data_IF_067750070992
#
_entry.id   IF_067750070992
#
_cell.length_a   1.000
_cell.length_b   1.000
_cell.length_c   1.000
_cell.angle_alpha   90.00
_cell.angle_beta   90.00
_cell.angle_gamma   90.00
#
_symmetry.space_group_name_H-M   'P 1'
#
loop_
_entity.id
_entity.type
_entity.pdbx_description
1 polymer ?
#
# COMPACT_ATOMS: atom_id res chain seq x y z
N UNK A 1 -0.46 -17.17 -3.09
CA UNK A 1 0.32 -16.90 -3.66
C UNK A 1 0.33 -17.22 -5.10
N UNK A 2 -0.32 -18.73 -5.57
CA UNK A 2 -0.17 -19.01 -6.74
C UNK A 2 -1.38 -18.08 -7.70
N UNK A 3 -2.37 -17.80 -7.14
CA UNK A 3 -3.28 -17.04 -7.72
C UNK A 3 -3.27 -15.68 -8.17
N UNK A 4 -2.25 -14.86 -7.16
CA UNK A 4 -2.31 -13.52 -6.31
C UNK A 4 -0.96 -12.83 -7.47
N UNK A 5 0.06 -13.68 -7.98
CA UNK A 5 0.70 -13.45 -8.65
C UNK A 5 0.51 -13.20 -10.24
N UNK A 6 -0.40 -13.73 -10.57
CA UNK A 6 -1.00 -13.66 -11.97
C UNK A 6 -1.83 -12.72 -12.14
N UNK A 7 -2.69 -12.97 -11.34
CA UNK A 7 -3.54 -11.85 -10.38
C UNK A 7 -2.89 -10.39 -11.39
N UNK A 8 -2.01 -9.85 -10.04
CA UNK A 8 -1.01 -8.80 -10.36
C UNK A 8 -0.53 -8.75 -11.51
N UNK A 9 0.47 -9.66 -11.98
CA UNK A 9 0.82 -9.20 -13.51
C UNK A 9 0.05 -9.30 -14.37
N UNK A 10 -1.98 -9.30 -14.78
CA UNK A 10 -2.86 -9.58 -15.19
C UNK A 10 -3.36 -7.61 -15.19
N UNK A 11 -2.66 -7.50 -13.83
CA UNK A 11 -3.14 -5.98 -13.13
C UNK A 11 -2.00 -4.90 -13.90
N UNK A 12 -0.62 -5.19 -14.12
CA UNK A 12 0.18 -4.45 -14.25
C UNK A 12 -0.02 -4.53 -15.80
N UNK A 13 0.08 -5.33 -16.50
CA UNK A 13 0.32 -5.35 -17.62
C UNK A 13 -1.18 -5.33 -18.78
N UNK A 14 -2.52 -5.10 -17.44
CA UNK A 14 -3.53 -4.75 -18.52
C UNK A 14 -3.82 -3.34 -19.49
N UNK A 15 -2.32 -2.66 -19.80
CA UNK A 15 -2.08 -1.64 -20.77
C UNK A 15 -1.80 -2.12 -21.75
N UNK A 16 -1.76 -3.76 -21.96
CA UNK A 16 -1.57 -4.54 -23.00
C UNK A 16 -3.10 -4.70 -23.67
N UNK A 17 -3.53 -3.75 -24.42
CA UNK A 17 -5.15 -3.92 -24.91
C UNK A 17 -5.17 -4.05 -26.44
N UNK A 18 -6.06 -4.38 -26.83
CA UNK A 18 -6.04 -3.60 -28.54
C UNK A 18 -6.69 -2.50 -28.69
N UNK A 19 -6.87 -1.82 -27.79
CA UNK A 19 -7.82 -0.79 -26.99
C UNK A 19 -7.13 0.22 -27.09
N UNK A 20 -5.77 0.42 -26.80
CA UNK A 20 -4.90 1.65 -26.57
C UNK A 20 -5.35 2.35 -25.16
N UNK A 21 -5.84 1.40 -24.63
CA UNK A 21 -6.28 2.00 -22.93
C UNK A 21 -5.40 1.96 -22.44
N UNK A 22 -4.80 2.83 -21.21
CA UNK A 22 -4.13 3.06 -20.39
C UNK A 22 -4.37 2.05 -19.57
N UNK A 23 -2.95 0.98 -18.93
CA UNK A 23 -3.20 0.14 -17.78
C UNK A 23 -4.22 0.40 -16.69
N UNK A 24 -4.58 -0.53 -15.74
CA UNK A 24 -5.49 0.18 -14.52
C UNK A 24 -4.90 0.71 -13.55
N UNK A 25 -3.20 0.27 -13.42
CA UNK A 25 -3.08 1.11 -12.04
C UNK A 25 -2.45 2.39 -12.92
N UNK A 26 -2.15 2.71 -13.96
CA UNK A 26 -1.94 3.89 -14.64
C UNK A 26 -3.26 5.10 -14.75
N UNK A 27 -4.41 4.80 -15.00
CA UNK A 27 -5.40 5.35 -14.99
C UNK A 27 -5.85 5.87 -13.65
N UNK A 28 -6.08 4.89 -12.58
CA UNK A 28 -6.27 5.02 -11.61
C UNK A 28 -5.21 6.06 -10.88
N UNK A 29 -3.90 6.10 -11.23
CA UNK A 29 -2.77 6.91 -10.64
C UNK A 29 -3.09 8.48 -11.49
N UNK A 30 -3.44 8.54 -12.14
CA UNK A 30 -3.94 9.38 -13.13
C UNK A 30 -5.48 10.41 -12.40
N UNK A 31 -6.65 9.58 -12.57
CA UNK A 31 -7.45 9.91 -11.57
C UNK A 31 -7.20 10.68 -10.04
N UNK A 32 -6.20 9.48 -9.76
CA UNK A 32 -5.79 10.08 -7.75
C UNK A 32 -4.74 11.42 -8.26
N UNK A 33 -3.68 11.82 -8.89
CA UNK A 33 -3.44 12.97 -9.46
C UNK A 33 -3.92 14.16 -9.91
N UNK A 34 -5.14 13.80 -10.46
CA UNK A 34 -6.09 14.30 -10.60
C UNK A 34 -6.88 15.49 -9.24
N UNK A 35 -7.25 14.59 -8.38
CA UNK A 35 -8.26 14.69 -7.34
C UNK A 35 -7.57 15.06 -6.03
N UNK A 36 -6.42 14.15 -5.35
CA UNK A 36 -5.99 14.13 -4.61
C UNK A 36 -4.54 15.17 -4.54
N UNK A 37 -3.90 15.52 -5.82
CA UNK A 37 -2.95 16.64 -5.53
C UNK A 37 -1.58 16.24 -4.72
N UNK A 38 -1.08 16.96 -4.75
CA UNK A 38 0.22 16.72 -4.10
C UNK A 38 0.41 16.26 -2.57
N UNK A 39 -0.95 16.61 -1.58
CA UNK A 39 -1.44 15.64 -0.38
C UNK A 39 -1.14 14.28 -0.41
N UNK A 40 -0.92 13.37 -1.85
CA UNK A 40 -0.99 12.33 -1.95
C UNK A 40 0.37 11.59 -1.00
N UNK A 41 1.40 12.03 -0.95
CA UNK A 41 2.18 11.38 0.09
C UNK A 41 1.97 11.07 1.57
N UNK A 42 0.88 11.71 2.14
CA UNK A 42 -0.06 11.03 3.21
C UNK A 42 -0.55 10.06 3.17
N UNK A 43 -0.75 9.69 2.03
CA UNK A 43 -1.44 8.85 2.19
C UNK A 43 -1.27 7.51 1.12
N UNK A 44 -0.18 7.75 0.97
CA UNK A 44 0.65 6.32 0.45
C UNK A 44 0.76 5.57 1.47
N UNK A 45 1.44 5.96 2.41
CA UNK A 45 1.94 4.64 3.19
C UNK A 45 0.39 3.76 3.40
N UNK A 46 -1.10 4.68 3.62
CA UNK A 46 -2.01 3.77 4.03
C UNK A 46 -2.65 2.99 3.07
N UNK A 47 -2.16 3.76 1.71
CA UNK A 47 -2.67 2.02 0.51
C UNK A 47 -1.62 1.32 0.61
N UNK A 48 -0.18 0.98 1.07
CA UNK A 48 0.84 0.42 1.17
C UNK A 48 0.06 -0.49 2.39
N UNK A 49 -0.57 -0.21 3.61
CA UNK A 49 -1.21 -0.76 4.50
C UNK A 49 -2.25 -1.66 4.34
N UNK A 50 -3.46 -0.92 3.37
CA UNK A 50 -4.49 -1.38 3.31
C UNK A 50 -4.41 -2.88 2.45
N UNK A 51 -3.50 -2.74 1.03
CA UNK A 51 -2.72 -3.43 0.20
C UNK A 51 -2.30 -5.10 1.34
N UNK A 52 -1.42 -4.59 2.40
CA UNK A 52 -0.84 -5.66 2.81
C UNK A 52 -2.06 -6.65 4.02
N UNK A 53 -2.85 -5.52 4.67
CA UNK A 53 -4.24 -6.54 5.04
C UNK A 53 -4.90 -7.01 4.31
N UNK A 54 -5.44 -6.76 2.89
CA UNK A 54 -6.50 -7.22 2.09
C UNK A 54 -5.33 -8.69 1.32
N UNK A 55 -4.39 -8.57 1.07
CA UNK A 55 -3.54 -9.51 0.68
C UNK A 55 -2.84 -10.43 1.55
N UNK A 56 -2.92 -10.21 2.82
CA UNK A 56 -2.24 -10.87 3.61
C UNK A 56 -0.80 -11.28 3.15
N UNK A 57 0.33 -10.00 2.91
CA UNK A 57 1.35 -10.31 2.32
C UNK A 57 1.79 -8.93 1.78
N UNK A 58 3.11 -8.11 2.58
CA UNK A 58 3.98 -7.09 2.10
C UNK A 58 4.04 -7.08 0.98
N UNK A 59 4.65 -8.36 0.57
CA UNK A 59 5.94 -8.30 -0.66
C UNK A 59 4.77 -8.32 -2.14
N UNK A 60 3.11 -9.04 -1.51
CA UNK A 60 1.99 -8.65 -2.45
C UNK A 60 1.32 -7.30 -2.24
N UNK A 61 1.59 -6.70 -1.35
CA UNK A 61 1.11 -5.03 -1.54
C UNK A 61 1.84 -4.61 -2.42
N UNK A 62 3.32 -4.63 -2.17
CA UNK A 62 4.41 -3.71 -2.51
C UNK A 62 4.03 -4.39 -3.94
N UNK A 63 3.43 -5.54 -4.86
CA UNK A 63 4.05 -5.46 -6.33
C UNK A 63 2.68 -5.15 -6.91
N UNK A 64 1.69 -5.44 -5.80
CA UNK A 64 -0.03 -4.73 -6.36
C UNK A 64 0.40 -3.03 -6.62
N UNK A 65 0.42 -2.16 -5.66
CA UNK A 65 0.37 -1.35 -5.85
C UNK A 65 1.76 -0.53 -5.97
N UNK A 66 3.13 -0.87 -6.21
CA UNK A 66 3.80 -0.38 -6.89
C UNK A 66 4.13 1.13 -8.03
N UNK A 67 3.40 -0.15 -8.97
CA UNK A 67 3.10 0.71 -10.34
C UNK A 67 2.34 1.50 -9.76
N UNK A 68 1.08 1.72 -9.45
CA UNK A 68 0.41 2.86 -9.33
C UNK A 68 0.75 4.08 -8.70
N UNK A 69 1.78 3.48 -7.08
CA UNK A 69 2.63 4.79 -6.40
C UNK A 69 3.12 5.46 -7.13
N UNK A 70 4.07 4.54 -8.21
CA UNK A 70 5.48 5.17 -8.88
C UNK A 70 4.28 6.16 -9.88
N UNK A 71 3.30 5.80 -10.71
CA UNK A 71 2.73 6.75 -11.94
C UNK A 71 2.13 7.50 -10.80
N UNK A 72 1.49 7.65 -9.67
CA UNK A 72 1.11 9.06 -8.86
C UNK A 72 2.09 9.73 -8.84
N UNK A 73 3.28 9.19 -8.47
CA UNK A 73 4.19 10.08 -8.29
C UNK A 73 4.92 11.17 -9.81
N UNK A 74 4.81 10.10 -10.66
CA UNK A 74 5.60 10.37 -12.09
C UNK A 74 4.66 11.38 -12.07
N UNK A 75 3.12 11.42 -12.19
CA UNK A 75 1.84 12.46 -12.63
C UNK A 75 2.18 14.02 -11.25
N UNK A 76 2.38 13.70 -10.28
CA UNK A 76 2.66 14.65 -9.15
C UNK A 76 4.07 15.31 -9.45
N UNK A 77 5.18 14.96 -10.11
CA UNK A 77 6.53 15.41 -10.29
C UNK A 77 6.95 15.10 -8.84
N UNK A 78 6.28 14.40 -8.33
CA UNK A 78 7.49 13.57 -7.23
C UNK A 78 8.42 12.63 -7.34
N UNK A 79 9.12 12.39 -6.66
CA UNK A 79 10.13 11.51 -6.32
C UNK A 79 9.83 9.90 -6.42
N UNK A 80 9.19 9.15 -7.44
CA UNK A 80 8.93 7.78 -7.15
C UNK A 80 9.47 7.00 -6.19
N UNK A 81 10.78 6.64 -5.86
CA UNK A 81 11.23 6.34 -5.25
C UNK A 81 10.73 6.38 -4.14
N UNK A 82 10.35 7.84 -3.04
CA UNK A 82 10.01 7.97 -1.94
C UNK A 82 8.68 7.59 -1.87
N UNK A 83 7.92 7.87 -2.71
CA UNK A 83 6.52 7.42 -2.95
C UNK A 83 6.32 6.03 -2.69
N UNK A 84 7.14 5.14 -3.67
CA UNK A 84 7.09 3.59 -3.34
C UNK A 84 7.88 3.22 -1.50
N UNK A 85 8.58 3.91 -1.82
CA UNK A 85 9.43 3.47 -0.14
C UNK A 85 8.20 3.55 1.30
N UNK A 86 7.56 5.06 1.45
CA UNK A 86 6.74 5.27 1.95
C UNK A 86 5.56 4.39 1.91
N UNK A 87 5.04 3.80 0.43
CA UNK A 87 4.11 2.41 0.75
C UNK A 87 4.49 1.01 1.12
N UNK A 88 5.62 0.96 1.09
CA UNK A 88 6.96 -0.43 1.59
C UNK A 88 6.34 -0.12 3.17
N UNK A 89 6.41 0.90 3.78
CA UNK A 89 6.38 1.27 5.19
C UNK A 89 5.23 0.82 5.50
N UNK A 90 4.07 1.23 4.83
CA UNK A 90 2.90 1.42 5.28
C UNK A 90 2.21 -0.23 5.26
N UNK A 91 2.86 -0.83 4.07
CA UNK A 91 2.66 -2.48 4.03
C UNK A 91 3.14 -3.12 4.88
N UNK A 92 4.55 -2.75 5.60
CA UNK A 92 4.81 -3.47 6.83
C UNK A 92 4.01 -3.19 8.18
N UNK A 93 3.22 -2.01 8.02
CA UNK A 93 2.68 -1.82 9.14
C UNK A 93 1.33 -2.56 9.05
N UNK A 94 0.67 -2.38 7.96
CA UNK A 94 -0.50 -3.49 7.33
C UNK A 94 0.04 -4.82 7.86
N UNK A 95 0.67 -5.33 7.11
CA UNK A 95 0.72 -6.94 7.99
C UNK A 95 0.84 -7.16 8.92
N UNK A 96 0.78 -6.18 10.10
CA UNK A 96 0.31 -6.47 11.44
C UNK A 96 -0.80 -6.76 11.67
N UNK A 97 -1.85 -6.25 11.13
CA UNK A 97 -2.89 -6.74 11.03
C UNK A 97 -3.92 -7.72 10.12
N UNK A 98 -3.27 -7.83 9.77
CA UNK A 98 -3.53 -8.74 8.76
C UNK A 98 -3.98 -10.40 8.93
N UNK A 99 -5.15 -11.04 8.52
CA UNK A 99 -5.82 -11.32 9.61
C UNK A 99 -5.14 -12.96 9.09
N UNK A 100 -4.24 -13.44 7.78
CA UNK A 100 -3.83 -14.69 8.26
C UNK A 100 -2.36 -14.44 9.10
N UNK A 101 -1.87 -13.40 9.57
CA UNK A 101 -0.72 -13.25 10.34
C UNK A 101 -1.41 -13.64 12.01
N UNK A 102 -2.49 -12.48 12.30
CA UNK A 102 -2.73 -12.90 13.84
C UNK A 102 -3.70 -13.64 14.29
N UNK A 103 -4.00 -14.75 12.94
CA UNK A 103 -4.62 -15.99 13.30
C UNK A 103 -3.29 -17.27 13.64
N UNK A 104 -2.32 -16.62 12.83
CA UNK A 104 -1.23 -17.84 13.20
C UNK A 104 -0.55 -17.74 13.92
N UNK A 105 -0.33 -16.16 14.28
CA UNK A 105 -0.20 -16.14 16.11
C UNK A 105 -0.93 -16.02 16.91
N UNK A 106 -2.21 -16.08 16.75
CA UNK A 106 -3.24 -16.45 18.17
C UNK A 106 -3.21 -18.13 18.07
N UNK A 107 -2.41 -18.73 17.16
CA UNK A 107 -2.52 -20.31 17.07
C UNK A 107 -1.70 -20.80 18.12
N UNK A 108 -0.47 -19.89 17.94
CA UNK A 108 1.44 -20.22 18.44
C UNK A 108 1.13 -20.11 19.90
N UNK A 109 0.25 -18.81 20.17
CA UNK A 109 0.33 -18.66 21.90
C UNK A 109 -1.15 -18.92 22.62
N UNK A 110 -1.90 -20.04 21.76
CA UNK A 110 -2.81 -20.83 22.16
C UNK A 110 -4.36 -19.50 22.32
N UNK A 111 -4.55 -18.36 22.00
CA UNK A 111 -5.39 -18.03 21.74
C UNK A 111 -6.47 -17.69 20.74
N UNK A 112 -6.51 -19.10 20.33
CA UNK A 112 -7.24 -19.98 19.41
C UNK A 112 -9.05 -18.96 19.29
N UNK A 113 -10.07 -17.92 18.70
CA UNK A 113 -11.02 -17.53 18.74
C UNK A 113 -11.03 -16.56 19.55
N UNK A 114 -9.80 -15.85 20.01
CA UNK A 114 -9.49 -14.29 20.25
C UNK A 114 -8.81 -13.25 19.71
N UNK A 115 -8.44 -13.92 17.88
CA UNK A 115 -8.27 -13.10 17.22
C UNK A 115 -8.94 -12.13 16.93
N UNK A 116 -10.17 -11.49 17.34
CA UNK A 116 -10.40 -10.15 17.11
C UNK A 116 -9.79 -9.42 17.93
N UNK A 117 -9.80 -9.88 19.90
CA UNK A 117 -8.94 -9.30 20.79
C UNK A 117 -7.47 -8.81 20.05
N UNK A 118 -6.69 -9.62 19.40
CA UNK A 118 -5.58 -9.38 19.18
C UNK A 118 -5.58 -8.63 17.62
N UNK A 119 -6.58 -8.44 17.12
CA UNK A 119 -6.70 -7.60 16.20
C UNK A 119 -6.89 -6.23 16.41
N UNK A 120 -7.98 -5.71 17.44
CA UNK A 120 -8.54 -5.04 17.95
C UNK A 120 -7.09 -4.17 18.48
N UNK A 121 -6.27 -4.98 18.83
CA UNK A 121 -5.01 -4.15 19.81
C UNK A 121 -3.78 -3.69 18.67
N UNK A 122 -3.77 -4.46 17.90
CA UNK A 122 -3.02 -4.30 16.49
C UNK A 122 -3.12 -3.07 15.82
N UNK A 123 -4.81 -3.08 15.41
CA UNK A 123 -4.70 -1.61 14.49
C UNK A 123 -4.58 -0.13 15.45
N UNK A 124 -4.70 -0.41 16.39
CA UNK A 124 -4.06 0.92 17.09
C UNK A 124 -2.69 1.32 16.84
N UNK A 125 -1.60 0.64 17.08
CA UNK A 125 0.13 0.55 16.70
C UNK A 125 0.03 0.90 14.99
N UNK A 126 -1.17 0.47 14.17
CA UNK A 126 -0.83 0.47 12.83
C UNK A 126 -1.00 1.88 12.07
N UNK A 127 -2.17 2.02 13.06
CA UNK A 127 -3.12 3.02 12.58
C UNK A 127 -1.53 4.43 13.04
N UNK A 128 -1.42 4.39 14.31
CA UNK A 128 0.13 5.17 14.00
C UNK A 128 0.80 5.37 13.57
N UNK A 129 1.44 4.08 13.06
CA UNK A 129 2.65 3.71 12.13
C UNK A 129 2.25 4.64 10.96
N UNK A 130 1.28 4.03 10.38
CA UNK A 130 0.59 4.78 9.29
C UNK A 130 0.45 6.44 8.98
N UNK A 131 -0.14 6.71 10.05
CA UNK A 131 -0.23 8.21 10.31
C UNK A 131 1.15 9.18 10.71
N UNK A 132 2.55 8.78 11.22
CA UNK A 132 3.78 9.21 11.49
C UNK A 132 4.24 8.63 10.12
N UNK A 133 4.13 7.88 9.50
CA UNK A 133 5.33 7.40 7.99
C UNK A 133 4.19 8.42 7.18
N UNK A 134 3.14 8.63 7.06
CA UNK A 134 2.60 9.77 5.98
C UNK A 134 3.08 11.54 6.81
N UNK A 135 2.99 11.94 7.56
CA UNK A 135 3.20 12.88 8.16
C UNK A 135 5.23 13.07 7.77
N UNK A 136 5.85 12.07 7.97
CA UNK A 136 7.18 11.81 7.40
C UNK A 136 7.27 12.21 5.99
N UNK A 137 6.16 11.46 5.20
CA UNK A 137 6.11 11.53 4.14
C UNK A 137 6.28 12.79 2.93
N UNK A 138 5.44 13.48 3.94
CA UNK A 138 4.97 14.42 3.38
C UNK A 138 6.12 15.68 3.79
N UNK A 139 6.58 15.73 4.94
CA UNK A 139 7.51 16.35 4.95
C UNK A 139 8.64 16.58 4.27
N UNK A 140 9.20 15.13 3.88
CA UNK A 140 10.50 14.43 2.93
C UNK A 140 9.75 15.03 1.59
N UNK A 141 8.71 15.05 1.21
CA UNK A 141 8.59 15.58 -0.39
C UNK A 141 8.89 17.17 -0.11
N UNK A 142 8.33 18.08 0.63
CA UNK A 142 8.59 19.40 0.96
C UNK A 142 9.82 19.56 0.95
N UNK A 143 10.98 19.27 1.58
CA UNK A 143 12.29 19.08 1.70
C UNK A 143 12.99 18.96 0.97
N UNK A 144 12.71 17.78 0.03
CA UNK A 144 12.93 17.39 -1.50
C UNK A 144 13.20 17.81 -2.35
N UNK A 145 11.49 19.02 -2.31
CA UNK A 145 11.14 19.77 -3.24
C UNK A 145 11.72 21.59 -3.70
N UNK A 146 12.17 22.10 -2.09
CA UNK A 146 13.12 23.10 -1.82
C UNK A 146 14.75 23.48 -2.82
#
# INVERSE_FOLDING_TARGET
LVFTVPMVRVYINSGQNPAGLPGMPIAMADWVAAHVGQVYPLFAPAVGALGAFIAGSNTVSILMFSLFQFGVAERLTLAPTLIVALQAVGAAAGNMIAIHNVVAASATVGLLGREGLVLRKTVLPTLYYVLWVGLLGWTAVWWASG
#
